data_IF_544456918876
#
_entry.id   IF_544456918876
#
_cell.length_a   1.000
_cell.length_b   1.000
_cell.length_c   1.000
_cell.angle_alpha   90.00
_cell.angle_beta   90.00
_cell.angle_gamma   90.00
#
_symmetry.space_group_name_H-M   'P 1'
#
loop_
_entity.id
_entity.type
_entity.pdbx_description
1 polymer ?
#
# COMPACT_ATOMS: atom_id res chain seq x y z
N UNK A 1 -12.39 -18.72 -44.11
CA UNK A 1 -11.84 -19.54 -42.74
C UNK A 1 -12.91 -20.39 -42.40
N UNK A 2 -12.09 -21.32 -41.82
CA UNK A 2 -13.17 -23.00 -41.49
C UNK A 2 -13.56 -22.09 -40.12
N UNK A 3 -15.19 -22.45 -39.82
CA UNK A 3 -15.81 -22.52 -38.28
C UNK A 3 -14.61 -22.68 -37.86
N UNK A 4 -14.03 -24.14 -37.38
CA UNK A 4 -13.45 -25.10 -36.20
C UNK A 4 -12.38 -24.13 -36.34
N UNK A 5 -11.46 -23.44 -37.66
CA UNK A 5 -10.07 -22.77 -37.31
C UNK A 5 -10.50 -21.81 -36.63
N UNK A 6 -11.37 -20.93 -36.81
CA UNK A 6 -11.88 -19.49 -36.14
C UNK A 6 -11.89 -19.69 -34.48
N UNK A 7 -12.36 -20.79 -34.04
CA UNK A 7 -12.46 -20.67 -32.89
C UNK A 7 -11.41 -21.72 -32.13
N UNK A 8 -10.76 -22.09 -32.94
CA UNK A 8 -9.56 -22.63 -32.36
C UNK A 8 -8.52 -21.45 -31.85
N UNK A 9 -7.93 -20.83 -33.43
CA UNK A 9 -7.54 -19.62 -32.91
C UNK A 9 -8.04 -18.90 -32.02
N UNK A 10 -9.15 -18.75 -31.73
CA UNK A 10 -9.76 -17.84 -30.62
C UNK A 10 -9.28 -18.33 -28.92
N UNK A 11 -9.64 -19.68 -29.17
CA UNK A 11 -9.28 -20.29 -27.85
C UNK A 11 -7.86 -20.38 -27.34
N UNK A 12 -6.68 -21.17 -28.52
CA UNK A 12 -5.89 -20.81 -28.33
C UNK A 12 -4.96 -19.74 -27.60
N UNK A 13 -5.72 -18.19 -28.46
CA UNK A 13 -5.31 -17.12 -28.10
C UNK A 13 -5.60 -16.82 -26.59
N UNK A 14 -7.01 -17.16 -25.84
CA UNK A 14 -7.50 -16.78 -24.34
C UNK A 14 -6.71 -17.80 -23.57
N UNK A 15 -6.08 -19.23 -24.14
CA UNK A 15 -5.34 -20.08 -23.17
C UNK A 15 -4.06 -18.84 -23.45
N UNK A 16 -3.36 -18.39 -24.03
CA UNK A 16 -1.73 -17.65 -24.51
C UNK A 16 -1.94 -16.46 -22.75
N UNK A 17 -2.96 -15.64 -23.60
CA UNK A 17 -3.33 -14.56 -22.54
C UNK A 17 -3.38 -14.51 -20.88
N UNK A 18 -3.94 -15.96 -20.65
CA UNK A 18 -4.29 -16.57 -19.51
C UNK A 18 -3.05 -17.12 -18.79
N UNK A 19 -2.17 -18.17 -19.50
CA UNK A 19 -0.66 -18.34 -19.04
C UNK A 19 -0.14 -17.03 -18.70
N UNK A 20 0.34 -15.91 -19.72
CA UNK A 20 0.90 -15.06 -19.65
C UNK A 20 0.97 -13.93 -18.48
N UNK A 21 -0.78 -13.71 -17.98
CA UNK A 21 -1.41 -12.98 -17.67
C UNK A 21 -0.93 -13.88 -15.94
N UNK A 22 -1.28 -15.05 -15.81
CA UNK A 22 -0.69 -15.82 -14.41
C UNK A 22 0.96 -15.82 -13.94
N UNK A 23 1.57 -15.69 -15.32
CA UNK A 23 2.79 -15.72 -14.72
C UNK A 23 3.39 -14.32 -14.23
N UNK A 24 3.22 -13.47 -15.05
CA UNK A 24 2.95 -11.84 -14.98
C UNK A 24 2.63 -11.52 -13.21
N UNK A 25 1.47 -12.09 -13.06
CA UNK A 25 0.70 -11.90 -11.64
C UNK A 25 1.65 -12.74 -10.54
N UNK A 26 2.14 -14.01 -11.03
CA UNK A 26 2.82 -14.32 -10.11
C UNK A 26 4.46 -13.71 -10.08
N UNK A 27 4.88 -13.20 -10.79
CA UNK A 27 5.78 -12.28 -10.47
C UNK A 27 5.94 -11.00 -10.08
N UNK A 28 4.39 -10.07 -9.90
CA UNK A 28 4.09 -9.49 -9.46
C UNK A 28 4.25 -9.46 -8.03
N UNK A 29 3.43 -10.34 -7.72
CA UNK A 29 3.03 -10.61 -6.54
C UNK A 29 4.61 -10.81 -5.27
N UNK A 30 5.83 -11.99 -5.96
CA UNK A 30 6.70 -12.55 -5.83
C UNK A 30 7.38 -11.13 -5.38
N UNK A 31 7.79 -9.87 -6.00
CA UNK A 31 8.40 -8.98 -5.89
C UNK A 31 7.46 -7.74 -4.97
N UNK A 32 6.38 -7.86 -4.42
CA UNK A 32 5.85 -7.19 -3.42
C UNK A 32 5.95 -7.69 -2.34
N UNK A 33 6.24 -9.33 -1.90
CA UNK A 33 6.67 -10.20 -1.11
C UNK A 33 8.46 -9.97 -0.58
N UNK A 34 9.08 -9.92 -1.51
CA UNK A 34 10.37 -9.83 -1.03
C UNK A 34 10.60 -8.27 -0.63
N UNK A 35 9.97 -7.42 -1.22
CA UNK A 35 10.15 -5.84 -0.97
C UNK A 35 9.78 -5.61 0.54
N UNK A 36 8.19 -6.25 0.98
CA UNK A 36 7.31 -5.82 2.21
C UNK A 36 7.41 -6.70 3.08
N UNK A 37 7.26 -8.13 2.87
CA UNK A 37 7.24 -9.26 3.58
C UNK A 37 6.05 -9.33 4.77
N UNK A 38 6.27 -8.99 5.94
CA UNK A 38 5.22 -8.59 6.49
C UNK A 38 4.38 -7.79 6.54
N UNK A 39 4.68 -6.39 5.81
CA UNK A 39 4.32 -6.06 5.72
C UNK A 39 3.36 -5.54 4.11
N UNK A 40 3.33 -6.14 3.54
CA UNK A 40 3.19 -6.80 2.55
C UNK A 40 1.05 -6.11 2.14
N UNK A 41 0.86 -6.64 3.26
CA UNK A 41 -0.74 -6.33 3.67
C UNK A 41 -0.73 -4.72 3.33
N UNK A 42 -0.37 -3.81 4.47
CA UNK A 42 0.01 -2.41 4.41
C UNK A 42 0.16 -2.38 2.68
N UNK A 43 0.77 -2.92 1.78
CA UNK A 43 1.20 -2.27 0.25
C UNK A 43 -0.22 -2.48 -0.67
N UNK A 44 -0.76 -3.64 -0.27
CA UNK A 44 -2.21 -4.04 -1.07
C UNK A 44 -3.41 -2.99 -0.72
N UNK A 45 -3.56 -2.58 0.73
CA UNK A 45 -4.69 -2.14 0.95
C UNK A 45 -4.94 -0.88 1.05
N UNK A 46 -3.52 -0.18 1.12
CA UNK A 46 -3.15 0.97 1.09
C UNK A 46 -3.36 1.89 -0.83
N UNK A 47 -3.65 3.05 -0.29
CA UNK A 47 -3.80 4.09 -1.27
C UNK A 47 -3.39 5.13 -1.56
N UNK A 48 -2.70 6.24 -2.79
CA UNK A 48 -2.68 7.71 -2.82
C UNK A 48 -3.17 8.59 -1.40
N UNK A 49 -2.26 8.99 -1.08
CA UNK A 49 -3.10 10.00 -0.05
C UNK A 49 -3.65 9.16 1.49
N UNK A 50 -3.47 7.95 2.04
CA UNK A 50 -4.08 7.70 3.06
C UNK A 50 -2.66 8.04 3.61
N UNK A 51 -3.28 7.96 4.99
CA UNK A 51 -2.31 8.73 6.05
C UNK A 51 -1.47 6.99 7.07
N UNK A 52 -0.05 7.39 7.00
CA UNK A 52 0.10 5.92 7.85
C UNK A 52 1.00 6.61 9.13
N UNK A 53 0.64 5.88 10.04
CA UNK A 53 1.10 6.11 11.64
C UNK A 53 1.64 5.05 11.82
N UNK A 54 2.76 5.49 12.37
CA UNK A 54 3.28 4.18 13.21
C UNK A 54 3.09 4.66 15.08
N UNK A 55 2.31 4.13 15.83
CA UNK A 55 1.96 4.29 17.06
C UNK A 55 3.16 4.30 18.57
N UNK A 56 3.76 3.14 17.96
CA UNK A 56 5.63 3.05 18.68
C UNK A 56 6.14 4.33 18.84
N UNK A 57 6.24 4.92 17.52
CA UNK A 57 7.36 5.80 17.82
C UNK A 57 6.60 7.18 17.55
N UNK A 58 5.10 7.42 17.28
CA UNK A 58 3.85 8.56 16.93
C UNK A 58 4.81 9.13 15.62
N UNK A 59 5.23 8.58 15.15
CA UNK A 59 5.57 9.09 13.31
C UNK A 59 4.52 8.51 12.74
N UNK A 60 4.42 9.54 11.46
CA UNK A 60 2.88 9.54 10.23
C UNK A 60 3.49 10.01 9.26
N UNK A 61 2.77 9.78 8.37
CA UNK A 61 3.46 10.24 6.93
C UNK A 61 2.05 10.26 6.23
N UNK A 62 1.96 10.28 4.63
CA UNK A 62 1.60 10.09 3.36
C UNK A 62 1.78 8.57 2.41
N UNK A 63 0.94 8.01 2.56
CA UNK A 63 1.57 6.61 1.65
C UNK A 63 1.40 7.58 -0.09
N UNK A 64 2.22 7.02 -0.56
CA UNK A 64 2.53 7.40 -2.22
C UNK A 64 2.74 6.11 -2.86
N UNK A 65 1.68 5.75 -3.50
CA UNK A 65 1.62 4.15 -4.06
C UNK A 65 1.99 4.06 -5.36
N UNK A 66 2.63 3.49 -5.90
CA UNK A 66 2.99 3.13 -7.49
C UNK A 66 2.74 0.99 -7.48
N UNK A 67 3.03 1.42 -8.72
CA UNK A 67 2.30 -0.39 -8.69
C UNK A 67 3.68 -1.35 -8.03
N UNK A 68 4.72 -0.86 -8.14
CA UNK A 68 6.13 -2.17 -7.56
C UNK A 68 5.88 -1.73 -5.99
N UNK A 69 5.88 0.05 -5.96
CA UNK A 69 6.51 0.82 -4.89
C UNK A 69 5.03 1.51 -3.95
N UNK A 70 5.55 1.26 -2.55
CA UNK A 70 4.78 2.17 -1.79
C UNK A 70 6.02 3.44 -0.49
N UNK A 71 5.67 4.03 -1.13
CA UNK A 71 7.06 5.41 -0.20
C UNK A 71 6.02 6.12 0.44
N UNK A 72 6.59 6.37 1.90
CA UNK A 72 6.00 7.17 2.79
C UNK A 72 6.52 8.99 2.81
N UNK A 73 5.76 9.58 2.29
CA UNK A 73 6.54 11.09 2.62
C UNK A 73 6.14 11.46 4.15
N UNK A 74 7.12 11.97 4.98
CA UNK A 74 7.04 12.47 6.19
C UNK A 74 7.14 13.87 6.37
N UNK A 75 7.17 14.35 7.62
CA UNK A 75 7.19 15.73 7.81
C UNK A 75 8.90 15.72 7.37
N UNK A 76 10.10 15.06 7.50
CA UNK A 76 11.23 15.12 7.47
C UNK A 76 12.03 14.95 5.89
N UNK A 77 11.33 13.75 5.62
CA UNK A 77 11.85 13.66 4.09
C UNK A 77 10.78 13.13 3.09
N UNK A 78 10.99 13.65 2.07
CA UNK A 78 9.74 13.59 1.01
C UNK A 78 9.74 11.95 0.31
N UNK A 79 9.98 11.39 0.64
CA UNK A 79 10.30 9.83 0.20
C UNK A 79 10.96 9.18 1.43
N UNK A 80 10.31 8.03 1.81
CA UNK A 80 10.80 6.99 2.84
C UNK A 80 10.55 5.36 2.10
N UNK A 81 10.72 4.85 1.89
CA UNK A 81 10.50 3.27 1.45
C UNK A 81 9.36 2.56 2.79
N UNK A 82 8.29 1.85 2.92
CA UNK A 82 7.72 1.48 4.15
C UNK A 82 8.13 0.81 4.88
N UNK A 83 8.96 -0.19 4.32
CA UNK A 83 9.66 -1.00 4.98
C UNK A 83 10.89 -0.53 5.97
N UNK A 84 11.37 0.89 5.62
CA UNK A 84 11.62 1.42 6.23
C UNK A 84 11.24 2.73 7.20
N UNK A 85 10.28 2.86 6.87
CA UNK A 85 9.29 3.66 7.47
C UNK A 85 8.56 2.79 8.89
N UNK A 86 8.28 1.83 8.66
CA UNK A 86 7.58 0.58 9.66
C UNK A 86 8.82 0.29 10.16
N UNK A 87 10.00 -0.08 10.40
CA UNK A 87 10.93 -0.85 10.80
C UNK A 87 11.48 -0.04 11.68
N UNK A 88 11.70 1.31 11.85
CA UNK A 88 12.31 2.39 12.62
C UNK A 88 11.95 2.06 14.20
N UNK A 89 11.14 1.46 14.59
CA UNK A 89 10.43 1.03 15.48
C UNK A 89 11.19 -0.48 16.56
N UNK A 90 11.95 -0.58 16.05
CA UNK A 90 12.23 -2.27 16.45
C UNK A 90 11.38 -3.31 16.12
N UNK A 91 11.32 -4.81 16.27
CA UNK A 91 10.63 -5.82 15.63
C UNK A 91 9.60 -5.53 15.80
N UNK A 92 8.39 -5.02 16.95
CA UNK A 92 7.69 -4.46 17.43
C UNK A 92 6.67 -3.39 16.61
N UNK A 93 6.22 -3.43 15.16
CA UNK A 93 6.09 -2.06 15.11
C UNK A 93 4.17 -1.98 14.97
N UNK A 94 3.68 -1.34 15.65
CA UNK A 94 1.96 -0.95 15.41
C UNK A 94 1.77 -0.21 14.31
N UNK A 95 1.76 -0.63 12.71
CA UNK A 95 1.13 0.01 12.10
C UNK A 95 -0.12 0.30 11.70
N UNK A 96 -0.83 1.89 11.53
CA UNK A 96 -2.03 1.91 11.01
C UNK A 96 -2.25 3.02 10.14
N UNK A 97 -3.05 2.11 9.24
CA UNK A 97 -3.76 2.77 7.82
C UNK A 97 -5.01 3.77 7.82
N UNK A 98 -4.74 4.61 7.67
CA UNK A 98 -5.95 5.47 7.87
C UNK A 98 -6.47 5.60 6.60
N UNK A 99 -7.22 6.54 6.08
CA UNK A 99 -8.03 7.29 5.14
C UNK A 99 -8.49 8.15 4.82
N UNK A 100 -8.48 9.28 4.36
CA UNK A 100 -9.18 10.77 4.48
C UNK A 100 -10.46 10.52 3.79
N UNK A 101 -11.03 11.26 4.32
CA UNK A 101 -12.71 11.40 3.68
C UNK A 101 -12.73 12.46 3.07
N UNK A 102 -11.79 13.69 3.36
CA UNK A 102 -11.76 14.62 2.29
C UNK A 102 -10.18 15.07 2.29
N UNK A 103 -9.46 15.66 1.40
CA UNK A 103 -8.41 16.03 0.78
C UNK A 103 -8.05 16.51 2.12
N UNK A 104 -6.52 16.37 2.45
CA UNK A 104 -5.90 16.80 3.40
C UNK A 104 -4.76 16.87 3.07
N UNK A 105 -5.17 18.26 3.23
CA UNK A 105 -3.46 19.40 2.32
C UNK A 105 -2.60 20.06 3.91
N UNK A 106 -1.01 19.31 3.40
CA UNK A 106 -0.29 19.77 4.68
C UNK A 106 0.35 19.31 5.75
N UNK A 107 0.38 17.97 5.58
CA UNK A 107 1.02 17.15 6.33
C UNK A 107 2.13 17.51 7.30
N UNK A 108 2.98 17.98 6.23
CA UNK A 108 4.32 18.94 6.55
C UNK A 108 4.08 19.59 8.17
N UNK A 109 2.85 20.47 7.94
CA UNK A 109 2.39 21.70 9.24
C UNK A 109 2.01 20.66 10.54
N UNK A 110 1.24 19.19 10.10
CA UNK A 110 0.90 19.17 11.27
C UNK A 110 1.69 18.12 12.64
N UNK A 111 1.13 17.50 13.47
CA UNK A 111 1.68 17.07 14.53
C UNK A 111 0.68 15.86 14.54
N UNK A 112 1.65 14.96 15.21
CA UNK A 112 0.47 13.38 15.99
C UNK A 112 -0.76 13.54 16.75
N UNK A 113 -0.63 14.62 16.96
CA UNK A 113 -1.65 15.14 17.95
C UNK A 113 -3.17 15.72 17.08
N UNK A 114 -2.54 16.38 15.57
CA UNK A 114 -3.32 16.70 15.00
C UNK A 114 -4.15 15.68 14.38
N UNK A 115 -3.78 14.38 14.15
CA UNK A 115 -4.10 13.11 13.73
C UNK A 115 -4.84 12.49 14.79
N UNK A 116 -4.51 12.46 15.69
CA UNK A 116 -5.46 12.26 16.64
C UNK A 116 -7.03 12.89 16.73
N UNK A 117 -7.22 14.20 16.28
CA UNK A 117 -8.11 15.00 16.40
C UNK A 117 -9.20 14.16 14.95
N UNK A 118 -8.17 14.50 13.76
CA UNK A 118 -8.59 13.56 12.96
C UNK A 118 -9.81 12.27 13.08
N UNK A 119 -9.13 11.20 13.79
CA UNK A 119 -9.30 10.14 14.35
C UNK A 119 -11.11 10.34 15.16
N UNK A 120 -10.61 11.51 15.71
CA UNK A 120 -11.72 11.72 17.17
C UNK A 120 -12.95 12.54 16.60
N UNK A 121 -12.42 13.43 15.43
CA UNK A 121 -13.92 13.63 14.72
C UNK A 121 -14.03 13.54 13.81
N UNK A 122 -13.50 12.05 13.15
CA UNK A 122 -14.17 10.80 12.57
C UNK A 122 -13.86 11.35 10.95
N UNK A 123 -12.81 12.74 10.53
CA UNK A 123 -12.29 13.08 9.50
C UNK A 123 -11.64 11.78 8.48
N UNK A 124 -11.30 10.81 9.28
CA UNK A 124 -10.20 9.59 8.96
C UNK A 124 -10.66 8.93 8.89
N UNK A 125 -10.73 7.20 8.44
CA UNK A 125 -11.02 5.87 8.86
C UNK A 125 -9.88 5.21 9.00
N UNK A 126 -10.12 4.06 9.76
CA UNK A 126 -9.05 3.01 9.63
C UNK A 126 -9.49 1.68 8.71
N UNK A 127 -8.23 1.62 8.09
CA UNK A 127 -8.06 1.43 6.28
C UNK A 127 -7.83 -0.54 7.35
N UNK A 128 -6.75 -0.57 8.58
CA UNK A 128 -5.86 -1.28 8.20
C UNK A 128 -5.25 -1.28 9.35
N UNK A 129 -4.88 -2.40 10.92
CA UNK A 129 -4.13 -2.26 11.51
C UNK A 129 -3.33 -3.39 11.59
N UNK A 130 -1.76 -3.38 11.19
CA UNK A 130 -1.01 -4.06 11.38
C UNK A 130 -0.34 -4.32 12.08
N UNK A 131 0.14 -5.16 13.18
CA UNK A 131 0.90 -5.43 13.97
C UNK A 131 2.00 -6.57 13.85
N UNK A 132 3.44 -6.37 14.29
CA UNK A 132 4.17 -7.71 13.79
C UNK A 132 4.25 -8.30 15.25
N UNK A 133 4.14 -9.61 15.17
CA UNK A 133 4.05 -10.38 16.75
C UNK A 133 5.83 -10.51 17.18
#
# INVERSE_FOLDING_TARGET
MNKGLKYGLLIFGIVIITVVGFIGFGLYSMEIEDHYGDYQTIYYKSKNSDIIVNEETSEFGIVGKNWKRLNVRTKEKDSTDLYTFSSKASYYSNIKVYRPKTEIEKIKRMNFSDIQKLIAENKIELILEHQNE
#
